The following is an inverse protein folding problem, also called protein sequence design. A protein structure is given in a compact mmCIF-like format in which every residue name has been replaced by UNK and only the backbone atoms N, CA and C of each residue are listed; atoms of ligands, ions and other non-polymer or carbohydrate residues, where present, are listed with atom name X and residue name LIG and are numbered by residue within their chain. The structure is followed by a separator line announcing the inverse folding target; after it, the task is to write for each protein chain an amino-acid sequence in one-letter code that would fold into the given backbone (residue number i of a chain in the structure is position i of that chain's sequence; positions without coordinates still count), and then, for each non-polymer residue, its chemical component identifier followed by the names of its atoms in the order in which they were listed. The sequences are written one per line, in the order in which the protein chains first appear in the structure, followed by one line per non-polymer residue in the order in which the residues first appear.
data_IF_724979450558
#
_entry.id   IF_724979450558
#
_cell.length_a   1.000
_cell.length_b   1.000
_cell.length_c   1.000
_cell.angle_alpha   90.00
_cell.angle_beta   90.00
_cell.angle_gamma   90.00
#
_symmetry.space_group_name_H-M   'P 1'
#
loop_
_entity.id
_entity.type
_entity.pdbx_description
1 polymer ?
#
# COMPACT_ATOMS: atom_id res chain seq x y z
N UNK A 1 10.77 2.18 -1.99
CA UNK A 1 9.90 3.80 -1.36
C UNK A 1 11.42 4.45 -1.13
N UNK A 2 12.20 4.52 -0.11
CA UNK A 2 13.22 5.50 -0.26
C UNK A 2 14.03 5.64 -1.71
N UNK A 3 14.43 4.36 -2.42
CA UNK A 3 15.36 4.39 -3.30
C UNK A 3 14.73 5.30 -4.38
N UNK A 4 12.80 5.27 -4.25
CA UNK A 4 12.45 5.55 -5.60
C UNK A 4 12.49 7.34 -5.83
N UNK A 5 12.05 7.89 -3.97
CA UNK A 5 12.10 8.86 -3.91
C UNK A 5 13.85 9.76 -3.75
N UNK A 6 14.70 9.26 -3.96
CA UNK A 6 15.91 9.38 -4.12
C UNK A 6 15.82 10.08 -5.63
N UNK A 7 15.54 9.00 -6.66
CA UNK A 7 15.42 9.49 -7.70
C UNK A 7 14.64 10.76 -8.01
N UNK A 8 13.56 10.92 -7.17
CA UNK A 8 12.70 12.22 -7.19
C UNK A 8 13.65 13.52 -6.65
N UNK A 9 13.77 13.70 -5.81
CA UNK A 9 14.40 14.65 -5.09
C UNK A 9 15.62 15.20 -6.21
N UNK A 10 16.52 14.37 -6.91
CA UNK A 10 17.22 14.40 -8.33
C UNK A 10 16.26 15.38 -9.11
N UNK A 11 15.75 14.87 -9.56
CA UNK A 11 14.18 15.76 -9.98
C UNK A 11 13.66 17.10 -9.90
N UNK A 12 14.12 17.04 -8.60
CA UNK A 12 12.65 18.48 -7.65
C UNK A 12 13.50 19.68 -7.98
N UNK A 13 14.91 18.95 -7.96
CA UNK A 13 15.73 20.14 -7.90
C UNK A 13 16.24 21.34 -9.11
N UNK A 14 14.86 20.83 -10.34
CA UNK A 14 14.87 21.31 -11.34
C UNK A 14 13.71 21.95 -11.62
N UNK A 15 12.85 21.47 -10.26
CA UNK A 15 11.22 22.07 -10.84
C UNK A 15 10.71 23.26 -10.19
N UNK A 16 9.64 23.65 -10.18
CA UNK A 16 9.35 24.91 -9.96
C UNK A 16 8.63 24.27 -8.30
N UNK A 17 8.39 25.68 -7.74
CA UNK A 17 7.95 26.00 -6.42
C UNK A 17 6.25 25.01 -6.09
N UNK A 18 5.77 24.93 -7.45
CA UNK A 18 4.42 24.17 -6.93
C UNK A 18 4.64 22.74 -6.87
N UNK A 19 5.13 22.00 -7.60
CA UNK A 19 5.85 20.46 -8.03
C UNK A 19 6.62 20.09 -6.64
N UNK A 20 7.58 21.39 -6.41
CA UNK A 20 8.39 20.88 -4.80
C UNK A 20 7.32 20.55 -4.03
N UNK A 21 6.27 21.81 -3.81
CA UNK A 21 5.46 21.57 -2.58
C UNK A 21 4.73 20.42 -2.68
N UNK A 22 3.95 19.61 -3.82
CA UNK A 22 3.68 18.35 -4.18
C UNK A 22 4.82 16.90 -3.86
N UNK A 23 5.60 17.15 -4.32
CA UNK A 23 6.40 16.26 -4.06
C UNK A 23 7.13 16.09 -2.11
N UNK A 24 7.50 17.20 -2.02
CA UNK A 24 7.20 17.42 -0.48
C UNK A 24 6.01 16.47 0.53
N UNK A 25 5.12 16.80 0.22
CA UNK A 25 3.82 16.71 0.42
C UNK A 25 3.44 14.97 0.40
N UNK A 26 4.09 14.61 -0.74
CA UNK A 26 3.56 13.14 -1.29
C UNK A 26 4.90 12.36 -0.30
N UNK A 27 6.21 12.70 -0.41
CA UNK A 27 6.95 12.42 0.35
C UNK A 27 6.49 12.13 2.04
N UNK A 28 6.08 13.09 2.78
CA UNK A 28 5.29 13.53 4.11
C UNK A 28 4.22 12.30 4.60
N UNK A 29 3.78 11.96 3.45
CA UNK A 29 2.07 11.43 3.10
C UNK A 29 2.90 9.98 3.22
N UNK A 30 3.77 9.57 2.71
CA UNK A 30 4.73 8.17 2.35
C UNK A 30 5.31 7.76 3.48
N UNK A 31 6.10 8.85 4.56
CA UNK A 31 6.67 8.53 5.65
C UNK A 31 5.47 7.91 6.67
N UNK A 32 4.75 9.01 6.37
CA UNK A 32 3.24 8.75 7.55
C UNK A 32 2.79 7.33 7.35
N UNK A 33 2.40 7.21 6.23
CA UNK A 33 1.86 6.03 5.69
C UNK A 33 2.51 4.48 5.89
N UNK A 34 3.49 4.32 5.81
CA UNK A 34 4.40 3.69 5.73
C UNK A 34 5.43 3.03 6.57
N UNK A 35 6.30 4.21 7.56
CA UNK A 35 7.00 4.42 8.34
C UNK A 35 6.43 4.57 9.97
N UNK A 36 5.52 5.50 10.04
CA UNK A 36 5.34 5.79 11.28
C UNK A 36 3.84 5.26 11.46
N UNK A 37 2.46 4.92 10.60
CA UNK A 37 1.68 4.12 10.82
C UNK A 37 1.10 3.03 9.80
N UNK A 38 2.11 2.11 9.97
CA UNK A 38 2.52 0.95 8.87
C UNK A 38 0.97 0.29 9.53
N UNK A 39 0.55 -0.57 8.22
CA UNK A 39 -1.16 -1.38 8.62
C UNK A 39 -0.68 -2.91 9.56
N UNK A 40 -1.73 -2.74 10.28
CA UNK A 40 -2.22 -4.30 11.12
C UNK A 40 -2.06 -3.99 12.60
N UNK A 41 -0.85 -2.68 13.02
CA UNK A 41 -0.25 -2.38 14.27
C UNK A 41 -1.69 -1.97 15.61
N UNK A 42 -2.64 -1.33 15.05
CA UNK A 42 -3.84 -0.71 15.45
C UNK A 42 -4.49 -0.01 14.51
N UNK A 43 -6.56 -0.06 14.84
CA UNK A 43 -7.18 0.25 14.60
C UNK A 43 -7.14 2.25 14.08
N UNK A 44 -6.38 2.39 14.71
CA UNK A 44 -6.11 3.96 14.64
C UNK A 44 -5.21 4.24 13.69
N UNK A 45 -3.63 3.61 13.74
CA UNK A 45 -2.54 3.79 12.79
C UNK A 45 -3.41 3.12 11.62
N UNK A 46 -4.12 2.28 11.57
CA UNK A 46 -4.72 1.62 10.08
C UNK A 46 -5.73 2.58 9.18
N UNK A 47 -6.32 3.34 10.00
CA UNK A 47 -7.12 4.76 9.57
C UNK A 47 -6.20 6.05 9.38
N UNK A 48 -5.32 6.22 9.90
CA UNK A 48 -4.56 7.43 9.44
C UNK A 48 -3.74 6.52 8.54
N UNK A 49 -2.77 5.53 8.03
CA UNK A 49 -2.71 4.78 6.93
C UNK A 49 -3.34 4.90 5.71
N UNK A 50 -4.74 4.51 5.82
CA UNK A 50 -5.27 4.91 4.29
C UNK A 50 -5.90 6.48 4.29
N UNK A 51 -5.88 7.47 5.41
CA UNK A 51 -6.31 8.62 5.13
C UNK A 51 -4.91 9.28 4.68
N UNK A 52 -3.96 8.80 5.01
CA UNK A 52 -2.62 9.56 4.03
C UNK A 52 -2.24 8.63 2.98
N UNK A 53 -2.78 7.23 2.65
CA UNK A 53 -2.49 6.82 1.66
C UNK A 53 -3.26 7.31 0.47
N UNK A 54 -4.48 8.01 0.69
CA UNK A 54 -5.33 8.27 -0.06
C UNK A 54 -5.22 9.73 -0.24
N UNK A 55 -4.51 11.13 0.73
CA UNK A 55 -3.75 12.30 0.01
C UNK A 55 -2.53 11.88 -0.56
N UNK A 56 -2.09 10.92 -0.39
CA UNK A 56 -0.94 10.31 -1.42
C UNK A 56 -1.93 10.15 -2.39
N UNK A 57 -2.21 9.56 -2.89
CA UNK A 57 -3.26 9.65 -4.32
C UNK A 57 -3.64 10.68 -4.77
N UNK A 58 -4.05 11.57 -4.23
CA UNK A 58 -4.82 12.74 -4.47
C UNK A 58 -3.63 13.33 -5.28
N UNK A 59 -2.88 13.32 -4.77
CA UNK A 59 -1.22 14.15 -4.82
C UNK A 59 -0.65 13.98 -6.18
N UNK A 60 -1.17 12.43 -6.54
CA UNK A 60 -0.30 12.10 -7.63
C UNK A 60 -1.88 12.57 -8.91
N UNK A 61 -2.75 12.29 -8.92
CA UNK A 61 -3.83 12.62 -9.32
C UNK A 61 -3.65 14.09 -9.91
N UNK A 62 -3.12 15.18 -8.75
CA UNK A 62 -3.52 16.85 -9.01
C UNK A 62 -1.92 16.85 -10.05
N UNK A 63 -0.76 16.19 -9.74
CA UNK A 63 0.76 16.36 -10.11
C UNK A 63 0.57 15.86 -11.75
N UNK A 64 -0.13 14.63 -11.82
CA UNK A 64 -0.28 14.14 -13.66
C UNK A 64 -0.75 15.46 -14.03
N UNK A 65 -2.22 16.29 -13.69
CA UNK A 65 -2.70 17.18 -14.60
C UNK A 65 -1.39 17.80 -14.67
N UNK A 66 -0.95 18.40 -13.89
CA UNK A 66 0.22 19.66 -13.78
C UNK A 66 1.83 19.35 -15.27
N UNK A 67 1.91 18.30 -15.13
CA UNK A 67 2.71 17.32 -15.79
C UNK A 67 2.55 16.92 -17.34
N UNK A 68 0.88 17.34 -17.20
CA UNK A 68 0.67 16.66 -18.82
C UNK A 68 1.25 15.24 -18.69
N UNK A 69 1.14 14.69 -18.16
CA UNK A 69 1.43 12.74 -17.70
C UNK A 69 1.25 11.95 -18.90
N UNK A 70 1.38 11.32 -19.69
CA UNK A 70 0.78 10.63 -20.66
C UNK A 70 -0.68 9.75 -20.45
N UNK A 71 -1.83 9.43 -20.83
CA UNK A 71 -2.56 9.04 -20.57
C UNK A 71 -2.40 7.39 -20.06
N UNK A 72 -1.44 6.36 -21.00
CA UNK A 72 -0.90 5.54 -20.55
C UNK A 72 -0.61 4.96 -19.35
N UNK A 73 -0.49 6.01 -18.64
CA UNK A 73 0.48 6.20 -17.11
C UNK A 73 -0.46 6.51 -16.07
N UNK A 74 -1.32 7.63 -16.52
CA UNK A 74 -2.35 7.75 -15.63
C UNK A 74 -3.71 6.50 -15.60
N UNK A 75 -3.38 5.68 -16.69
CA UNK A 75 -4.43 4.70 -16.67
C UNK A 75 -3.62 3.66 -16.08
N UNK A 76 -2.67 3.33 -15.99
CA UNK A 76 -1.81 2.22 -15.43
C UNK A 76 -2.43 2.71 -13.93
N UNK A 77 -2.08 4.22 -13.26
CA UNK A 77 -2.20 4.89 -12.06
C UNK A 77 -3.74 4.02 -11.39
N UNK A 78 -4.44 4.44 -12.29
CA UNK A 78 -5.87 4.23 -11.84
C UNK A 78 -6.64 2.48 -11.87
N UNK A 79 -5.77 1.36 -12.58
CA UNK A 79 -5.94 0.52 -12.71
C UNK A 79 -5.33 0.10 -11.23
N UNK A 80 -4.20 0.01 -11.05
CA UNK A 80 -3.55 -0.29 -9.47
C UNK A 80 -4.38 0.20 -8.06
N UNK A 81 -4.78 1.42 -8.79
CA UNK A 81 -5.36 1.99 -7.01
C UNK A 81 -7.00 1.36 -6.69
N UNK A 82 -7.58 1.24 -8.17
CA UNK A 82 -8.76 -0.22 -8.34
C UNK A 82 -8.48 -1.37 -7.29
N UNK A 83 -6.91 -2.34 -8.45
CA UNK A 83 -6.82 -3.20 -7.83
C UNK A 83 -6.20 -2.95 -6.08
N UNK A 84 -5.71 -2.11 -5.86
CA UNK A 84 -5.51 -1.94 -4.08
C UNK A 84 -7.07 -2.02 -3.67
N UNK A 85 -7.53 -1.01 -3.75
CA UNK A 85 -9.27 -1.14 -3.41
C UNK A 85 -10.28 -2.23 -3.29
N UNK A 86 -10.19 -2.64 -4.37
CA UNK A 86 -10.60 -4.64 -4.31
C UNK A 86 -9.70 -5.59 -3.27
N UNK A 87 -8.66 -5.30 -3.47
CA UNK A 87 -7.86 -6.08 -2.41
C UNK A 87 -8.25 -5.95 -0.82
N UNK A 88 -8.44 -4.64 -0.47
CA UNK A 88 -8.69 -3.86 0.67
C UNK A 88 -10.07 -4.70 1.05
N UNK A 89 -11.11 -4.43 0.01
CA UNK A 89 -12.24 -4.33 0.38
C UNK A 89 -12.94 -6.13 0.45
N UNK A 90 -11.67 -7.25 0.29
CA UNK A 90 -11.76 -8.83 0.10
C UNK A 90 -11.25 -8.80 1.08
N UNK A 91 -10.08 -8.41 1.84
CA UNK A 91 -9.27 -8.29 3.12
C UNK A 91 -10.37 -7.90 4.45
N UNK A 92 -10.87 -7.17 4.39
CA UNK A 92 -11.91 -6.58 4.99
C UNK A 92 -13.44 -7.69 5.39
N UNK A 93 -13.65 -8.40 4.28
CA UNK A 93 -15.16 -9.07 3.96
C UNK A 93 -14.14 -10.37 5.03
N UNK A 94 -12.97 -11.08 4.58
CA UNK A 94 -12.54 -12.02 5.35
C UNK A 94 -12.74 -11.81 6.73
N UNK A 95 -11.99 -10.78 7.09
CA UNK A 95 -12.20 -10.55 8.63
C UNK A 95 -13.21 -10.42 9.19
N UNK A 96 -14.38 -10.03 8.66
CA UNK A 96 -15.53 -10.06 9.13
C UNK A 96 -16.60 -11.37 9.29
N UNK A 97 -15.95 -11.92 8.76
CA UNK A 97 -16.35 -13.41 8.46
C UNK A 97 -15.78 -14.71 9.77
N UNK A 98 -14.26 -13.96 9.82
CA UNK A 98 -13.52 -14.28 10.98
C UNK A 98 -14.15 -14.19 12.12
N UNK A 99 -14.24 -13.26 12.20
CA UNK A 99 -15.18 -12.39 13.73
C UNK A 99 -16.15 -13.00 13.84
N UNK A 100 -17.16 -12.72 12.66
CA UNK A 100 -18.41 -13.68 13.00
C UNK A 100 -18.94 -14.82 13.26
N UNK A 101 -17.96 -16.08 12.48
CA UNK A 101 -17.61 -17.07 13.22
C UNK A 101 -17.17 -17.18 14.48
N UNK A 102 -16.35 -16.22 14.69
CA UNK A 102 -15.79 -16.43 16.13
C UNK A 102 -16.40 -16.42 17.24
N UNK A 103 -17.80 -15.37 17.06
CA UNK A 103 -19.06 -15.38 17.86
C UNK A 103 -19.80 -16.51 17.92
N UNK A 104 -19.92 -17.30 17.00
CA UNK A 104 -21.04 -18.53 17.08
C UNK A 104 -20.25 -19.94 18.46
N UNK A 105 -19.07 -19.27 18.54
CA UNK A 105 -18.22 -20.58 19.58
C UNK A 105 -17.91 -20.29 20.97
N UNK A 106 -18.19 -18.87 21.24
CA UNK A 106 -18.13 -18.27 22.69
C UNK A 106 -18.94 -18.63 23.37
N UNK A 107 -19.56 -19.49 23.36
CA UNK A 107 -20.45 -20.11 24.58
C UNK A 107 -19.83 -21.05 25.75
N UNK A 108 -18.40 -21.40 25.59
CA UNK A 108 -17.31 -22.05 26.39
C UNK A 108 -16.31 -20.47 26.58
N UNK A 109 -15.95 -20.97 27.82
CA UNK A 109 -15.06 -20.10 28.63
C UNK A 109 -13.81 -20.72 28.09
N UNK A 110 -12.90 -20.12 26.91
CA UNK A 110 -11.62 -21.03 26.49
C UNK A 110 -10.59 -19.84 27.11
N UNK A 111 -9.49 -19.71 28.24
CA UNK A 111 -8.70 -19.80 28.73
C UNK A 111 -7.82 -18.41 28.08
N UNK A 112 -7.56 -17.57 28.24
CA UNK A 112 -6.71 -16.32 27.37
C UNK A 112 -5.44 -16.93 27.08
N UNK A 113 -5.11 -17.05 25.32
CA UNK A 113 -3.75 -17.61 25.17
C UNK A 113 -2.70 -16.62 25.69
N UNK A 114 -1.85 -17.66 26.42
CA UNK A 114 -0.95 -16.54 26.76
C UNK A 114 0.37 -16.36 25.65
N UNK A 115 0.71 -15.16 25.67
CA UNK A 115 1.31 -14.20 24.43
C UNK A 115 2.90 -15.19 24.10
N UNK A 116 3.09 -16.31 24.69
CA UNK A 116 4.32 -17.04 23.65
C UNK A 116 4.71 -16.43 22.33
N UNK A 117 5.79 -15.81 22.24
CA UNK A 117 5.93 -15.58 20.98
C UNK A 117 6.71 -16.79 20.60
N UNK A 118 5.82 -17.09 19.37
CA UNK A 118 5.90 -18.27 18.27
C UNK A 118 6.23 -18.06 17.53
N UNK A 119 7.46 -17.60 16.85
CA UNK A 119 7.75 -17.61 15.45
C UNK A 119 6.75 -18.30 14.57
N UNK A 120 6.04 -17.89 13.12
CA UNK A 120 5.66 -18.23 12.62
C UNK A 120 5.87 -20.25 12.29
N UNK A 121 4.57 -20.73 12.23
CA UNK A 121 4.79 -22.14 12.24
C UNK A 121 5.78 -22.84 11.22
N UNK A 122 6.79 -23.70 11.49
CA UNK A 122 7.31 -23.78 10.56
C UNK A 122 7.18 -24.50 9.32
N UNK A 123 7.78 -24.51 8.24
CA UNK A 123 7.01 -24.66 6.32
C UNK A 123 6.55 -25.74 7.09
N UNK A 124 5.40 -26.12 6.56
CA UNK A 124 4.49 -27.45 6.02
C UNK A 124 4.40 -27.29 4.74
N UNK A 125 5.32 -27.60 4.05
CA UNK A 125 5.44 -27.64 2.32
C UNK A 125 4.44 -28.16 1.46
N UNK A 126 3.48 -28.93 1.93
CA UNK A 126 2.28 -29.81 1.34
C UNK A 126 1.19 -28.66 1.02
N UNK A 127 0.50 -27.95 1.33
CA UNK A 127 -0.58 -27.52 0.86
C UNK A 127 -0.59 -26.37 0.29
N UNK A 128 -1.23 -26.73 -0.97
CA UNK A 128 -1.62 -25.98 -2.76
C UNK A 128 -2.14 -24.51 -2.23
N UNK A 129 -3.06 -24.97 -1.27
CA UNK A 129 -3.60 -23.38 -0.60
C UNK A 129 -2.50 -22.58 -0.37
N UNK A 130 -1.62 -23.00 0.63
CA UNK A 130 -0.88 -21.39 1.29
C UNK A 130 -0.13 -21.54 -0.19
N UNK A 131 0.75 -22.41 -0.49
CA UNK A 131 1.42 -22.06 -1.78
C UNK A 131 0.93 -20.79 -2.69
N UNK A 132 -0.42 -20.79 -2.47
CA UNK A 132 -1.37 -20.06 -3.77
C UNK A 132 -1.65 -18.57 -3.04
N UNK A 133 -1.60 -19.04 -1.74
CA UNK A 133 -1.64 -17.69 -1.22
C UNK A 133 -0.69 -17.10 -0.85
N UNK A 134 0.58 -17.53 -0.49
CA UNK A 134 1.74 -16.51 -0.87
C UNK A 134 2.25 -16.20 -2.41
N UNK A 135 1.93 -16.91 -3.39
CA UNK A 135 1.92 -16.38 -5.08
C UNK A 135 1.36 -15.32 -4.95
N UNK A 136 0.39 -14.91 -4.73
CA UNK A 136 -0.66 -13.74 -5.09
C UNK A 136 -0.60 -12.89 -3.66
N UNK A 137 0.10 -12.69 -2.52
CA UNK A 137 0.83 -12.05 -1.78
C UNK A 137 2.03 -11.47 -2.24
N UNK A 138 2.91 -12.27 -2.79
CA UNK A 138 4.00 -11.71 -3.33
C UNK A 138 4.02 -11.46 -5.00
N UNK A 139 2.88 -11.89 -5.67
CA UNK A 139 2.76 -11.29 -7.09
C UNK A 139 1.69 -9.53 -6.54
N UNK A 140 1.10 -9.19 -5.67
CA UNK A 140 0.50 -8.45 -5.12
C UNK A 140 1.51 -7.26 -4.51
N UNK A 141 2.61 -7.40 -3.75
CA UNK A 141 3.71 -7.01 -3.41
C UNK A 141 4.81 -6.69 -4.51
N UNK A 142 5.02 -7.58 -5.36
CA UNK A 142 6.07 -7.32 -7.36
C UNK A 142 5.23 -6.11 -8.13
N UNK A 143 3.99 -6.32 -7.97
CA UNK A 143 2.67 -5.46 -8.63
C UNK A 143 2.66 -4.17 -8.18
N UNK A 144 2.48 -3.88 -6.60
CA UNK A 144 2.94 -2.66 -6.91
C UNK A 144 4.69 -2.18 -6.20
N UNK A 145 5.55 -2.74 -5.89
CA UNK A 145 6.84 -2.33 -6.17
C UNK A 145 7.01 -2.35 -8.22
N UNK A 146 6.67 -2.65 -9.13
CA UNK A 146 6.69 -2.59 -10.08
C UNK A 146 6.03 -1.45 -11.09
N UNK A 147 5.26 -0.99 -10.15
CA UNK A 147 4.15 0.19 -10.40
C UNK A 147 4.43 1.16 -10.01
N UNK A 148 5.09 1.35 -8.71
CA UNK A 148 5.93 2.29 -8.11
C UNK A 148 7.06 2.30 -9.06
N UNK A 149 7.76 1.58 -9.94
CA UNK A 149 9.28 1.93 -10.60
C UNK A 149 7.93 2.86 -11.57
N UNK A 150 7.21 2.19 -12.96
CA UNK A 150 6.82 2.10 -13.96
C UNK A 150 6.07 3.69 -13.51
N UNK A 151 5.50 4.07 -12.32
CA UNK A 151 4.86 5.59 -12.50
C UNK A 151 6.43 6.72 -12.02
N UNK A 152 7.57 6.31 -11.28
CA UNK A 152 8.94 6.69 -11.05
C UNK A 152 9.12 7.08 -13.01
N UNK A 153 9.43 6.24 -13.79
CA UNK A 153 9.52 6.47 -15.25
C UNK A 153 8.59 7.33 -16.24
N UNK A 154 7.16 7.03 -15.44
CA UNK A 154 6.56 8.16 -16.41
C UNK A 154 6.72 9.64 -16.08
N UNK A 155 7.30 10.06 -14.42
CA UNK A 155 6.73 11.72 -13.85
C UNK A 155 7.91 12.09 -14.20
N UNK A 156 9.49 10.92 -15.07
CA UNK A 156 10.60 11.56 -14.96
C UNK A 156 10.89 12.05 -16.56
N UNK A 157 9.71 11.64 -17.11
CA UNK A 157 9.53 11.51 -18.79
C UNK A 157 8.75 13.28 -18.69
N UNK A 158 7.93 13.33 -18.11
CA UNK A 158 7.44 14.95 -17.65
C UNK A 158 7.72 15.80 -17.05
N UNK A 159 8.94 15.66 -16.47
CA UNK A 159 10.17 16.90 -15.83
C UNK A 159 10.95 17.01 -17.03
N UNK A 160 11.38 16.58 -18.82
CA UNK A 160 11.83 17.58 -19.07
C UNK A 160 11.15 17.94 -20.13
#
# INVERSE_FOLDING_TARGET
WISGWLLFVEAASHADLLIAAFMVSMFLTGVVAIILCPIGRSPLQDKIHWVASLIYMADHVALFGILGTPTVYVTGFWACFALMLASYTLEKREQRLQYGRSNSVWSSPVPAPRAEGKLPATWDGGNAKSVLERATAYGFMLGEYGLFIFFLCGMTRGLR
#
